data_IF_369507297166
#
_entry.id   IF_369507297166
#
_cell.length_a   1.000
_cell.length_b   1.000
_cell.length_c   1.000
_cell.angle_alpha   90.00
_cell.angle_beta   90.00
_cell.angle_gamma   90.00
#
_symmetry.space_group_name_H-M   'P 1'
#
loop_
_entity.id
_entity.type
_entity.pdbx_description
1 polymer ?
#
# COMPACT_ATOMS: atom_id res chain seq x y z
N UNK A 1 19.62 2.25 -35.23
CA UNK A 1 20.84 1.24 -35.40
C UNK A 1 21.30 0.20 -34.78
N UNK A 2 21.73 -0.52 -35.55
CA UNK A 2 22.35 -1.60 -35.72
C UNK A 2 22.13 -3.04 -34.44
N UNK A 3 21.76 -3.92 -34.53
CA UNK A 3 21.78 -5.30 -34.17
C UNK A 3 22.85 -5.73 -34.58
N UNK A 4 23.81 -6.33 -33.81
CA UNK A 4 24.54 -7.50 -33.65
C UNK A 4 24.80 -8.61 -32.62
N UNK A 5 23.70 -9.49 -33.59
CA UNK A 5 24.12 -11.06 -32.70
C UNK A 5 24.90 -12.02 -33.01
N UNK A 6 26.07 -12.31 -32.31
CA UNK A 6 26.75 -13.39 -32.68
C UNK A 6 26.14 -14.12 -32.09
N UNK A 7 26.36 -15.13 -33.17
CA UNK A 7 25.16 -16.88 -32.82
C UNK A 7 26.72 -17.72 -32.75
N UNK A 8 26.72 -18.18 -31.15
CA UNK A 8 27.65 -19.05 -30.51
C UNK A 8 27.20 -20.11 -30.83
N UNK A 9 28.18 -21.16 -31.39
CA UNK A 9 27.88 -23.04 -31.46
C UNK A 9 27.48 -23.46 -30.48
N UNK A 10 27.13 -24.45 -30.22
CA UNK A 10 26.82 -25.69 -29.11
C UNK A 10 27.97 -26.17 -29.15
N UNK A 11 28.84 -26.13 -28.14
CA UNK A 11 29.92 -27.76 -27.83
C UNK A 11 29.44 -28.83 -28.12
N UNK A 12 29.63 -30.03 -28.49
CA UNK A 12 28.93 -31.23 -27.91
C UNK A 12 30.22 -31.77 -26.68
N UNK A 13 29.35 -32.08 -25.42
CA UNK A 13 29.73 -32.90 -24.75
C UNK A 13 28.47 -33.85 -24.16
N UNK A 14 28.61 -35.00 -23.92
CA UNK A 14 27.84 -36.07 -23.51
C UNK A 14 26.01 -36.64 -24.42
N UNK A 15 26.15 -37.09 -25.17
CA UNK A 15 25.49 -37.74 -26.03
C UNK A 15 23.56 -37.62 -26.17
N UNK A 16 23.47 -36.03 -25.72
CA UNK A 16 21.80 -36.20 -25.34
C UNK A 16 21.58 -34.91 -26.26
N UNK A 17 20.78 -34.75 -27.39
CA UNK A 17 20.24 -33.53 -27.77
C UNK A 17 19.12 -33.06 -26.94
N UNK A 18 18.66 -31.87 -26.41
CA UNK A 18 17.87 -31.46 -26.14
C UNK A 18 17.54 -30.75 -26.78
N UNK A 19 16.14 -30.21 -27.44
CA UNK A 19 15.60 -29.84 -28.43
C UNK A 19 14.49 -28.34 -27.80
N UNK A 20 15.18 -26.94 -28.66
CA UNK A 20 13.89 -26.11 -28.13
C UNK A 20 13.37 -25.78 -29.08
N UNK A 21 11.67 -25.68 -28.93
CA UNK A 21 10.67 -25.44 -29.54
C UNK A 21 10.61 -23.76 -30.11
N UNK A 22 10.84 -23.69 -31.58
CA UNK A 22 10.36 -22.26 -31.59
C UNK A 22 8.69 -22.29 -32.35
N UNK A 23 7.86 -21.02 -31.85
CA UNK A 23 6.81 -21.37 -32.12
C UNK A 23 6.11 -21.00 -33.04
N UNK A 24 6.50 -21.36 -34.26
CA UNK A 24 6.06 -21.44 -35.57
C UNK A 24 6.27 -22.62 -36.30
N UNK A 25 5.80 -24.15 -35.67
CA UNK A 25 4.88 -24.98 -36.05
C UNK A 25 5.89 -26.13 -37.56
N UNK A 26 7.03 -25.25 -38.08
CA UNK A 26 7.42 -25.93 -39.16
C UNK A 26 8.47 -26.66 -38.90
N UNK A 27 8.56 -28.22 -39.52
CA UNK A 27 9.88 -28.94 -39.49
C UNK A 27 9.96 -28.77 -40.69
N UNK A 28 11.40 -28.30 -41.25
CA UNK A 28 11.76 -28.70 -42.49
C UNK A 28 12.44 -29.80 -42.78
N UNK A 29 12.10 -30.62 -43.91
CA UNK A 29 12.39 -32.07 -44.00
C UNK A 29 14.01 -32.48 -44.62
N UNK A 30 14.53 -31.11 -44.11
CA UNK A 30 16.01 -31.37 -44.75
C UNK A 30 17.54 -32.00 -44.11
N UNK A 31 17.05 -32.49 -43.05
CA UNK A 31 18.25 -33.13 -42.09
C UNK A 31 18.56 -34.51 -42.18
N UNK A 32 17.46 -35.11 -42.94
CA UNK A 32 17.84 -36.56 -43.20
C UNK A 32 18.51 -37.36 -44.10
N UNK A 33 18.65 -36.02 -44.97
CA UNK A 33 19.85 -36.77 -46.01
C UNK A 33 21.04 -36.75 -45.74
N UNK A 34 21.37 -36.49 -44.76
CA UNK A 34 23.68 -36.25 -44.18
C UNK A 34 24.32 -37.40 -43.53
N UNK A 35 22.91 -38.54 -42.87
CA UNK A 35 23.31 -39.30 -42.01
C UNK A 35 23.52 -40.41 -42.25
N UNK A 36 23.73 -41.17 -43.35
CA UNK A 36 23.60 -42.47 -43.98
C UNK A 36 23.43 -42.58 -45.14
N UNK A 37 24.87 -42.42 -46.36
CA UNK A 37 25.06 -42.12 -47.70
C UNK A 37 25.58 -43.66 -47.83
N UNK A 38 25.26 -44.47 -47.19
CA UNK A 38 25.78 -46.23 -47.19
C UNK A 38 24.62 -47.42 -48.02
N UNK A 39 22.95 -46.76 -47.71
CA UNK A 39 22.39 -47.94 -48.16
C UNK A 39 21.26 -47.20 -50.07
N UNK A 40 22.21 -46.97 -50.58
CA UNK A 40 21.69 -46.46 -51.89
C UNK A 40 22.19 -47.80 -52.77
N UNK A 41 22.86 -49.00 -52.72
CA UNK A 41 23.56 -49.74 -53.69
C UNK A 41 23.11 -51.37 -52.98
N UNK A 42 21.49 -51.34 -53.67
CA UNK A 42 21.15 -52.81 -53.98
C UNK A 42 19.45 -52.52 -54.19
N UNK A 43 19.07 -52.64 -55.65
CA UNK A 43 18.13 -52.72 -56.08
C UNK A 43 18.18 -51.99 -57.66
N UNK A 44 19.06 -52.72 -58.51
CA UNK A 44 18.56 -52.42 -60.02
C UNK A 44 19.02 -53.82 -60.41
N UNK A 45 17.88 -54.71 -60.36
CA UNK A 45 17.80 -56.08 -61.03
C UNK A 45 16.85 -55.36 -61.99
N UNK A 46 16.71 -55.31 -63.50
CA UNK A 46 15.42 -55.05 -63.94
C UNK A 46 15.33 -56.97 -63.97
N UNK A 47 13.63 -57.06 -63.39
CA UNK A 47 13.32 -58.12 -63.65
C UNK A 47 12.38 -58.01 -64.42
N UNK A 48 12.77 -59.11 -65.68
CA UNK A 48 11.99 -59.20 -66.90
C UNK A 48 10.58 -59.12 -66.07
N UNK A 49 9.22 -59.14 -67.39
CA UNK A 49 7.98 -59.09 -66.95
C UNK A 49 7.95 -60.37 -67.06
N UNK A 50 7.64 -61.06 -65.31
CA UNK A 50 7.04 -61.61 -64.98
C UNK A 50 5.07 -61.81 -65.67
N UNK A 51 4.87 -62.53 -66.67
CA UNK A 51 3.58 -63.20 -66.76
C UNK A 51 2.60 -62.62 -66.04
N UNK A 52 1.43 -62.20 -66.38
CA UNK A 52 0.71 -61.51 -65.08
C UNK A 52 -0.19 -63.36 -64.45
N UNK A 53 0.14 -63.04 -63.53
CA UNK A 53 -0.92 -64.32 -62.91
C UNK A 53 -2.03 -64.46 -63.24
N UNK A 54 -2.36 -66.08 -63.03
CA UNK A 54 -3.75 -66.39 -63.31
C UNK A 54 -4.88 -66.12 -62.61
N UNK A 55 -5.87 -65.11 -62.56
CA UNK A 55 -6.77 -64.59 -61.65
C UNK A 55 -7.36 -65.73 -60.45
N UNK A 56 -7.28 -66.81 -61.23
CA UNK A 56 -7.77 -68.21 -60.31
C UNK A 56 -6.57 -68.23 -58.94
N UNK A 57 -5.47 -68.46 -59.33
CA UNK A 57 -4.08 -68.44 -57.92
C UNK A 57 -4.07 -66.94 -57.81
N UNK A 58 -4.75 -65.73 -57.96
CA UNK A 58 -4.54 -64.68 -57.13
C UNK A 58 -5.75 -64.88 -56.15
N UNK A 59 -7.13 -65.67 -56.29
CA UNK A 59 -8.13 -65.75 -55.44
C UNK A 59 -7.73 -66.67 -54.86
N UNK A 60 -7.16 -67.90 -55.14
CA UNK A 60 -6.96 -69.17 -53.80
C UNK A 60 -5.55 -68.41 -52.75
N UNK A 61 -4.62 -67.64 -53.32
CA UNK A 61 -3.82 -67.11 -52.49
C UNK A 61 -4.70 -65.94 -51.50
N UNK A 62 -5.41 -65.47 -52.05
CA UNK A 62 -5.99 -64.43 -50.73
C UNK A 62 -7.58 -64.84 -50.36
N UNK A 63 -7.56 -65.94 -50.61
CA UNK A 63 -8.51 -66.92 -49.79
C UNK A 63 -7.01 -67.76 -48.34
N UNK A 64 -6.62 -68.08 -49.10
CA UNK A 64 -5.67 -68.84 -47.78
C UNK A 64 -4.93 -67.62 -47.13
N UNK A 65 -4.98 -66.26 -47.33
CA UNK A 65 -4.41 -65.19 -46.58
C UNK A 65 -5.86 -64.79 -45.88
N UNK A 66 -7.11 -65.08 -46.25
CA UNK A 66 -8.10 -64.39 -45.23
C UNK A 66 -8.27 -65.42 -44.29
N UNK A 67 -8.41 -67.00 -44.27
CA UNK A 67 -8.60 -68.29 -43.96
C UNK A 67 -7.66 -68.21 -42.46
N UNK A 68 -6.28 -67.54 -42.59
CA UNK A 68 -5.44 -67.71 -41.38
C UNK A 68 -5.08 -69.32 -41.28
N UNK A 69 -5.01 -69.65 -42.37
CA UNK A 69 -4.57 -71.31 -41.98
C UNK A 69 -2.52 -71.41 -42.19
N UNK A 70 -2.14 -70.45 -42.67
CA UNK A 70 -0.66 -70.12 -43.44
C UNK A 70 -0.77 -68.83 -42.98
N UNK A 71 0.63 -68.45 -42.93
CA UNK A 71 1.55 -67.39 -42.62
C UNK A 71 1.47 -66.37 -43.96
N UNK A 72 1.27 -65.08 -43.94
CA UNK A 72 1.45 -63.98 -44.96
C UNK A 72 2.88 -64.31 -45.85
N UNK A 73 3.94 -64.63 -45.41
CA UNK A 73 4.97 -64.63 -45.83
C UNK A 73 5.02 -66.08 -46.12
N UNK A 74 4.63 -66.88 -45.68
CA UNK A 74 4.28 -68.39 -46.03
C UNK A 74 3.80 -68.77 -47.14
N UNK A 75 2.79 -67.78 -47.45
CA UNK A 75 1.88 -68.00 -48.69
C UNK A 75 2.82 -67.36 -50.15
N UNK A 76 3.06 -65.82 -49.64
CA UNK A 76 3.98 -65.57 -50.72
C UNK A 76 5.45 -65.95 -50.76
N UNK A 77 6.38 -66.33 -50.40
CA UNK A 77 7.06 -67.44 -50.66
C UNK A 77 6.68 -68.50 -52.16
N UNK A 78 5.65 -69.31 -51.65
CA UNK A 78 5.18 -70.21 -52.27
C UNK A 78 4.55 -69.86 -53.06
N UNK A 79 4.36 -68.94 -53.72
CA UNK A 79 3.86 -68.04 -55.24
C UNK A 79 5.11 -67.51 -55.48
N UNK A 80 6.10 -66.77 -54.99
CA UNK A 80 7.06 -66.47 -55.49
C UNK A 80 7.00 -64.89 -55.67
N UNK A 81 5.99 -64.28 -55.05
CA UNK A 81 5.79 -63.21 -54.77
C UNK A 81 6.44 -62.07 -53.52
N UNK A 82 6.42 -60.80 -53.39
CA UNK A 82 6.08 -59.81 -51.91
C UNK A 82 4.89 -59.81 -50.95
N UNK A 83 5.18 -59.63 -50.21
CA UNK A 83 3.76 -60.29 -49.18
C UNK A 83 3.35 -58.50 -49.56
N UNK A 84 3.92 -57.60 -50.24
CA UNK A 84 3.19 -56.34 -50.44
C UNK A 84 2.52 -56.52 -51.57
N UNK A 85 2.43 -57.69 -52.41
CA UNK A 85 1.86 -57.33 -54.05
C UNK A 85 0.65 -58.88 -53.42
N UNK A 86 1.07 -59.69 -52.20
CA UNK A 86 -0.01 -60.85 -51.79
C UNK A 86 -1.18 -59.41 -51.05
N UNK A 87 -1.04 -58.59 -50.61
CA UNK A 87 -1.96 -57.71 -49.83
C UNK A 87 -2.43 -56.65 -50.75
N UNK A 88 -2.10 -56.48 -52.21
CA UNK A 88 -2.66 -55.77 -52.99
C UNK A 88 -3.87 -56.48 -54.02
N UNK A 89 -3.56 -58.23 -53.75
CA UNK A 89 -4.22 -58.67 -54.39
C UNK A 89 -5.50 -58.86 -53.36
N UNK A 90 -5.13 -58.71 -52.65
CA UNK A 90 -6.12 -59.12 -50.86
C UNK A 90 -7.09 -57.69 -51.38
N UNK A 91 -6.80 -56.22 -51.27
CA UNK A 91 -7.46 -55.43 -51.57
C UNK A 91 -8.20 -55.42 -52.76
N UNK A 92 -7.78 -55.63 -53.74
CA UNK A 92 -8.41 -55.72 -55.17
C UNK A 92 -9.74 -56.65 -55.64
N UNK A 93 -9.54 -57.81 -54.53
CA UNK A 93 -10.15 -59.23 -54.86
C UNK A 93 -11.25 -58.85 -53.45
N UNK A 94 -11.31 -58.48 -52.36
CA UNK A 94 -12.22 -58.30 -51.46
C UNK A 94 -12.74 -56.88 -51.46
N UNK A 95 -11.98 -56.01 -51.67
CA UNK A 95 -12.47 -54.07 -51.92
C UNK A 95 -12.21 -53.95 -49.76
N UNK A 96 -11.99 -52.88 -50.01
CA UNK A 96 -11.88 -51.49 -49.06
C UNK A 96 -13.00 -51.96 -47.51
N UNK A 97 -14.24 -52.15 -47.92
CA UNK A 97 -15.00 -52.49 -47.05
C UNK A 97 -15.27 -53.56 -45.99
N UNK A 98 -14.61 -54.85 -46.97
CA UNK A 98 -14.46 -56.32 -45.92
C UNK A 98 -13.18 -56.03 -44.93
N UNK A 99 -12.50 -54.85 -45.61
CA UNK A 99 -10.92 -54.79 -44.99
C UNK A 99 -11.04 -53.86 -43.72
N UNK A 100 -12.31 -53.10 -43.37
CA UNK A 100 -12.58 -52.37 -42.50
C UNK A 100 -13.41 -53.37 -41.49
N UNK A 101 -14.18 -54.03 -42.12
CA UNK A 101 -15.32 -54.94 -41.02
C UNK A 101 -14.28 -56.04 -40.38
N UNK A 102 -13.05 -56.42 -40.93
CA UNK A 102 -12.03 -57.23 -39.72
C UNK A 102 -10.94 -56.24 -39.00
N UNK A 103 -10.97 -55.12 -39.33
CA UNK A 103 -10.37 -54.54 -38.74
C UNK A 103 -11.29 -53.77 -36.90
N UNK A 104 -12.44 -53.73 -37.27
CA UNK A 104 -13.72 -53.75 -36.09
C UNK A 104 -13.74 -55.32 -35.48
N UNK A 105 -13.20 -56.08 -35.52
CA UNK A 105 -12.92 -57.08 -34.34
C UNK A 105 -11.90 -56.88 -33.55
N UNK A 106 -10.96 -55.74 -33.73
CA UNK A 106 -10.25 -55.50 -32.49
C UNK A 106 -10.63 -54.08 -31.32
N UNK A 107 -11.90 -54.27 -31.10
CA UNK A 107 -12.54 -53.60 -30.04
C UNK A 107 -11.88 -53.72 -28.79
N UNK A 108 -11.85 -52.79 -28.10
CA UNK A 108 -12.06 -53.29 -26.95
C UNK A 108 -13.14 -54.25 -26.08
N UNK A 109 -13.15 -54.84 -25.41
CA UNK A 109 -14.12 -55.61 -25.13
C UNK A 109 -14.81 -54.52 -24.31
N UNK A 110 -16.02 -54.88 -24.28
CA UNK A 110 -17.54 -53.69 -23.45
C UNK A 110 -17.06 -54.03 -22.15
N UNK A 111 -16.37 -54.87 -21.67
CA UNK A 111 -15.99 -54.27 -19.91
C UNK A 111 -14.25 -53.12 -19.91
N UNK A 112 -13.36 -53.35 -21.13
CA UNK A 112 -12.63 -52.67 -21.07
C UNK A 112 -13.16 -50.73 -21.46
N UNK A 113 -14.09 -50.72 -22.45
CA UNK A 113 -14.46 -49.74 -22.79
C UNK A 113 -15.25 -49.24 -21.59
N UNK A 114 -16.41 -49.83 -20.27
CA UNK A 114 -16.63 -49.90 -19.05
C UNK A 114 -15.48 -49.30 -18.45
N UNK A 115 -14.43 -49.97 -18.05
CA UNK A 115 -13.44 -49.41 -17.15
C UNK A 115 -13.00 -48.44 -17.49
N UNK A 116 -12.75 -47.96 -19.29
CA UNK A 116 -12.12 -46.69 -19.72
C UNK A 116 -12.85 -45.91 -19.12
N UNK A 117 -14.48 -45.64 -19.60
CA UNK A 117 -15.63 -44.66 -18.81
C UNK A 117 -15.69 -44.44 -17.45
N UNK A 118 -15.38 -45.29 -16.77
CA UNK A 118 -15.28 -45.15 -15.38
C UNK A 118 -14.25 -44.49 -14.92
N UNK A 119 -12.69 -44.55 -15.36
CA UNK A 119 -11.65 -43.80 -15.22
C UNK A 119 -11.97 -42.27 -15.76
N UNK A 120 -12.50 -41.92 -16.55
CA UNK A 120 -13.02 -40.85 -17.23
C UNK A 120 -14.00 -40.19 -15.68
N UNK A 121 -15.07 -40.42 -15.57
CA UNK A 121 -16.03 -40.10 -14.98
C UNK A 121 -15.11 -40.37 -13.81
N UNK A 122 -14.25 -40.62 -13.13
CA UNK A 122 -13.73 -40.73 -12.35
C UNK A 122 -12.42 -39.25 -12.25
N UNK A 123 -12.15 -39.05 -13.40
CA UNK A 123 -11.34 -37.81 -13.56
C UNK A 123 -11.82 -36.56 -13.81
N UNK A 124 -12.94 -36.54 -14.44
CA UNK A 124 -14.08 -35.63 -14.63
C UNK A 124 -14.76 -34.92 -13.23
N UNK A 125 -15.21 -36.40 -12.19
CA UNK A 125 -15.80 -36.04 -11.26
C UNK A 125 -14.35 -35.08 -10.08
N UNK A 126 -13.32 -35.35 -10.34
CA UNK A 126 -12.01 -34.85 -9.55
C UNK A 126 -11.80 -33.17 -10.28
N UNK A 127 -11.74 -33.01 -11.56
CA UNK A 127 -11.68 -32.04 -12.02
C UNK A 127 -13.14 -31.14 -11.87
N UNK A 128 -14.44 -31.93 -11.72
CA UNK A 128 -15.79 -30.69 -11.30
C UNK A 128 -15.24 -30.54 -9.77
N UNK A 129 -15.14 -31.37 -8.54
CA UNK A 129 -14.35 -30.91 -7.39
C UNK A 129 -13.50 -30.03 -7.33
N UNK A 130 -12.26 -29.81 -7.94
CA UNK A 130 -11.66 -28.66 -7.71
C UNK A 130 -11.96 -27.68 -8.61
N UNK A 131 -12.72 -27.63 -9.85
CA UNK A 131 -13.20 -26.50 -10.00
C UNK A 131 -14.52 -25.77 -9.11
N UNK A 132 -14.89 -26.17 -8.00
CA UNK A 132 -15.78 -26.15 -7.56
C UNK A 132 -15.18 -25.17 -5.84
N UNK A 133 -13.88 -26.02 -5.82
CA UNK A 133 -13.19 -25.66 -4.49
C UNK A 133 -12.50 -24.45 -4.77
N UNK A 134 -12.07 -23.70 -6.30
CA UNK A 134 -11.65 -22.56 -6.59
C UNK A 134 -12.78 -21.20 -6.86
N UNK A 135 -13.80 -22.05 -7.32
CA UNK A 135 -15.13 -20.48 -6.56
C UNK A 135 -15.43 -20.62 -5.56
N UNK A 136 -15.51 -21.91 -4.30
CA UNK A 136 -15.36 -21.65 -3.46
C UNK A 136 -14.30 -20.95 -2.38
N UNK A 137 -13.28 -21.04 -3.37
CA UNK A 137 -12.28 -19.84 -3.05
C UNK A 137 -12.73 -18.49 -2.90
N UNK A 138 -13.04 -18.38 -4.13
CA UNK A 138 -13.16 -16.85 -4.88
C UNK A 138 -14.11 -16.37 -4.01
N UNK A 139 -15.38 -16.95 -4.04
CA UNK A 139 -15.85 -16.36 -3.04
C UNK A 139 -16.08 -15.99 -1.47
N UNK A 140 -15.31 -17.06 -0.77
CA UNK A 140 -15.10 -16.83 0.24
C UNK A 140 -14.02 -15.35 0.85
N UNK A 141 -13.06 -15.67 -0.27
CA UNK A 141 -12.33 -14.27 -0.63
C UNK A 141 -12.91 -13.02 -0.82
N UNK A 142 -14.25 -13.02 -1.40
CA UNK A 142 -14.79 -11.82 -1.98
C UNK A 142 -15.87 -11.19 -0.49
N UNK A 143 -15.88 -12.02 0.47
CA UNK A 143 -16.90 -11.93 1.85
C UNK A 143 -16.10 -12.02 2.71
N UNK A 144 -14.57 -12.37 2.61
CA UNK A 144 -14.17 -12.10 4.26
C UNK A 144 -12.96 -10.65 3.81
N UNK A 145 -12.27 -10.49 2.49
CA UNK A 145 -11.79 -9.05 2.00
C UNK A 145 -12.37 -7.93 1.89
N UNK A 146 -13.85 -8.39 1.87
CA UNK A 146 -14.35 -7.22 1.08
C UNK A 146 -13.54 -6.02 -0.66
N UNK A 147 -13.21 -6.93 -1.07
CA UNK A 147 -12.50 -6.57 -2.51
C UNK A 147 -13.08 -6.71 -3.41
N UNK A 148 -13.15 -5.19 -4.50
CA UNK A 148 -14.14 -5.41 -5.84
C UNK A 148 -14.24 -6.67 -6.34
N UNK A 149 -14.97 -6.95 -7.30
CA UNK A 149 -15.18 -8.54 -7.88
C UNK A 149 -14.07 -8.89 -8.67
N UNK A 150 -13.23 -9.91 -8.90
CA UNK A 150 -12.21 -10.06 -9.90
C UNK A 150 -11.07 -10.28 -9.69
N UNK A 151 -10.80 -10.54 -8.04
CA UNK A 151 -9.63 -11.11 -7.62
C UNK A 151 -9.33 -12.33 -7.85
N UNK A 152 -7.85 -12.04 -8.27
CA UNK A 152 -6.87 -13.33 -8.76
C UNK A 152 -6.31 -14.26 -7.41
N UNK A 153 -6.56 -15.16 -7.27
CA UNK A 153 -6.02 -16.11 -5.94
C UNK A 153 -4.04 -15.78 -5.55
N UNK A 154 -3.43 -15.45 -7.00
CA UNK A 154 -2.03 -14.94 -7.23
C UNK A 154 -1.98 -13.62 -6.12
N UNK A 155 -3.14 -12.32 -6.43
CA UNK A 155 -2.59 -11.39 -5.55
C UNK A 155 -3.09 -11.41 -3.63
N UNK A 156 -3.53 -12.53 -3.28
CA UNK A 156 -3.86 -12.91 -2.23
C UNK A 156 -2.65 -12.85 -1.40
N UNK A 157 -2.30 -12.06 -0.45
CA UNK A 157 -1.06 -12.49 0.75
C UNK A 157 -1.75 -13.61 1.66
N UNK A 158 -0.43 -13.99 2.27
CA UNK A 158 -0.39 -15.26 2.80
C UNK A 158 -1.50 -15.09 3.59
N UNK A 159 -1.64 -14.08 4.57
CA UNK A 159 -2.42 -14.19 5.91
C UNK A 159 -4.07 -14.21 5.47
N UNK A 160 -4.38 -13.52 3.95
CA UNK A 160 -5.48 -13.53 3.43
C UNK A 160 -5.99 -14.98 3.04
N UNK A 161 -4.64 -15.63 2.74
CA UNK A 161 -4.96 -17.28 2.16
C UNK A 161 -5.20 -18.18 3.31
N UNK A 162 -4.68 -18.04 4.17
CA UNK A 162 -4.62 -18.39 5.68
C UNK A 162 -6.58 -18.31 6.06
N UNK A 163 -6.84 -17.21 6.25
CA UNK A 163 -8.16 -16.97 6.61
C UNK A 163 -9.21 -17.50 5.48
N UNK A 164 -8.78 -17.55 4.33
CA UNK A 164 -10.00 -18.31 3.48
C UNK A 164 -9.53 -20.17 3.63
N UNK A 165 -8.26 -20.52 4.12
CA UNK A 165 -8.43 -21.48 4.43
C UNK A 165 -8.57 -22.09 5.43
N UNK A 166 -8.68 -21.44 6.47
CA UNK A 166 -8.89 -21.32 7.89
C UNK A 166 -10.67 -21.72 7.77
N UNK A 167 -11.49 -20.58 6.96
CA UNK A 167 -13.10 -20.73 6.65
C UNK A 167 -13.67 -22.25 6.13
N UNK A 168 -13.28 -22.57 4.81
CA UNK A 168 -13.00 -23.77 4.21
C UNK A 168 -12.39 -25.08 4.32
N UNK A 169 -11.81 -25.19 5.24
CA UNK A 169 -11.48 -26.37 6.17
C UNK A 169 -12.38 -27.31 6.29
N UNK A 170 -13.46 -27.02 6.99
CA UNK A 170 -14.33 -27.83 7.15
C UNK A 170 -15.01 -28.30 6.07
N UNK A 171 -15.02 -27.93 4.88
CA UNK A 171 -15.68 -28.34 3.24
C UNK A 171 -14.73 -29.26 2.84
N UNK A 172 -13.57 -29.00 2.89
CA UNK A 172 -12.09 -29.22 2.19
C UNK A 172 -11.06 -29.80 3.03
N UNK A 173 -10.28 -31.07 2.43
CA UNK A 173 -9.11 -31.04 3.17
C UNK A 173 -7.90 -30.23 2.73
N UNK A 174 -7.55 -30.06 4.02
CA UNK A 174 -5.99 -28.74 4.30
C UNK A 174 -5.09 -28.79 2.84
N UNK A 175 -4.79 -29.89 2.66
CA UNK A 175 -3.99 -30.05 1.76
C UNK A 175 -4.38 -29.73 0.13
N UNK A 176 -5.44 -29.89 0.01
CA UNK A 176 -5.72 -29.67 -1.19
C UNK A 176 -5.91 -28.24 -1.34
N UNK A 177 -6.37 -27.73 -0.38
CA UNK A 177 -6.61 -26.17 -0.40
C UNK A 177 -5.42 -25.34 -0.36
N UNK A 178 -4.22 -25.94 0.71
CA UNK A 178 -3.03 -25.65 0.14
C UNK A 178 -2.39 -24.92 -0.84
N UNK A 179 -2.24 -26.32 -1.54
CA UNK A 179 -2.14 -27.27 -3.05
C UNK A 179 -3.11 -25.59 -3.95
N UNK A 180 -4.44 -25.20 -3.98
CA UNK A 180 -4.99 -24.78 -4.75
C UNK A 180 -4.84 -22.76 -4.70
N UNK A 181 -4.18 -22.52 -3.10
CA UNK A 181 -4.18 -21.38 -2.75
C UNK A 181 -2.47 -21.21 -2.60
N UNK A 182 -1.70 -21.92 -3.16
CA UNK A 182 -0.44 -21.87 -3.04
C UNK A 182 0.77 -21.28 -2.06
N UNK A 183 -0.33 -21.85 -1.00
CA UNK A 183 0.46 -21.67 0.44
C UNK A 183 1.45 -23.20 1.16
N UNK A 184 2.11 -22.64 1.72
CA UNK A 184 3.09 -23.68 1.81
C UNK A 184 2.52 -23.82 3.53
N UNK A 185 2.56 -25.43 3.64
CA UNK A 185 1.82 -25.81 5.05
C UNK A 185 2.48 -25.01 6.67
N UNK A 186 3.96 -24.13 6.41
CA UNK A 186 4.81 -23.79 7.50
C UNK A 186 3.88 -22.49 7.55
N UNK A 187 3.57 -21.81 6.02
CA UNK A 187 3.33 -20.42 6.51
C UNK A 187 1.94 -20.74 6.96
N UNK A 188 0.99 -21.02 6.36
CA UNK A 188 -0.47 -21.69 7.11
C UNK A 188 -0.09 -21.59 8.27
N UNK A 189 0.28 -22.60 9.06
CA UNK A 189 0.37 -22.69 10.44
C UNK A 189 0.68 -21.59 11.41
N UNK A 190 1.62 -20.71 10.53
CA UNK A 190 2.33 -19.36 11.46
C UNK A 190 1.81 -18.38 11.24
N UNK A 191 1.25 -17.85 10.10
CA UNK A 191 -0.03 -16.94 10.21
C UNK A 191 -1.45 -17.51 10.73
N UNK A 192 -1.70 -18.49 11.00
CA UNK A 192 -2.88 -19.21 11.73
C UNK A 192 -2.79 -18.68 13.28
N UNK A 193 -1.83 -19.04 13.48
CA UNK A 193 -0.86 -19.09 15.10
C UNK A 193 -1.09 -17.52 15.02
N UNK A 194 -0.62 -16.71 14.65
CA UNK A 194 -0.51 -14.88 14.55
C UNK A 194 -2.21 -14.23 14.53
N UNK A 195 -2.90 -15.32 14.19
CA UNK A 195 -4.72 -14.71 13.75
C UNK A 195 -4.73 -15.39 15.34
N UNK A 196 -4.83 -16.28 15.34
CA UNK A 196 -5.84 -16.60 17.26
C UNK A 196 -4.90 -15.97 17.92
N UNK A 197 -3.29 -15.44 17.76
CA UNK A 197 -2.65 -14.85 19.29
C UNK A 197 -3.31 -13.07 19.14
N UNK A 198 -4.48 -12.63 18.25
CA UNK A 198 -5.15 -11.52 18.05
C UNK A 198 -4.11 -10.08 17.68
N UNK A 199 -4.40 -9.31 17.75
CA UNK A 199 -3.74 -7.86 17.14
C UNK A 199 -2.78 -7.61 18.76
N UNK A 200 -1.37 -8.04 18.70
CA UNK A 200 -0.27 -7.62 19.84
C UNK A 200 -0.33 -6.44 20.02
N UNK A 201 -0.79 -5.44 19.33
CA UNK A 201 -1.41 -3.89 19.60
C UNK A 201 -2.71 -3.52 19.41
N UNK A 202 -3.14 -4.18 20.23
CA UNK A 202 -4.76 -3.88 20.19
C UNK A 202 -4.64 -3.07 21.20
N UNK A 203 -4.22 -2.60 22.58
CA UNK A 203 -4.14 -1.70 23.67
C UNK A 203 -3.63 -0.30 23.42
N UNK A 204 -2.14 -0.81 22.47
CA UNK A 204 -1.49 0.14 21.31
C UNK A 204 -2.31 1.10 21.16
N UNK A 205 -3.39 0.44 19.94
CA UNK A 205 -4.30 1.41 19.29
C UNK A 205 -5.23 2.24 19.97
N UNK A 206 -5.89 1.59 21.16
CA UNK A 206 -6.49 2.46 21.44
C UNK A 206 -6.11 3.33 22.53
N UNK A 207 -4.86 3.34 22.70
CA UNK A 207 -3.78 4.27 23.76
C UNK A 207 -3.20 5.60 22.68
N UNK A 208 -3.07 5.41 21.51
CA UNK A 208 -3.07 5.86 20.03
C UNK A 208 -4.41 6.72 19.82
N UNK A 209 -5.24 6.20 19.79
CA UNK A 209 -6.15 7.20 19.18
C UNK A 209 -7.01 8.13 20.43
N UNK A 210 -6.69 7.65 21.98
CA UNK A 210 -6.89 8.22 22.64
C UNK A 210 -6.29 10.06 22.80
N UNK A 211 -5.25 9.22 22.71
CA UNK A 211 -3.82 10.20 22.72
C UNK A 211 -4.57 11.33 21.57
N UNK A 212 -4.29 10.95 20.23
CA UNK A 212 -4.68 11.66 19.23
C UNK A 212 -5.85 12.66 19.16
N UNK A 213 -6.88 11.89 19.64
CA UNK A 213 -8.46 12.68 20.16
C UNK A 213 -8.15 13.38 21.20
N UNK A 214 -7.69 13.28 22.29
CA UNK A 214 -7.67 14.39 23.45
C UNK A 214 -6.89 15.36 23.29
N UNK A 215 -5.93 15.62 22.37
CA UNK A 215 -4.61 16.27 21.71
C UNK A 215 -5.32 17.23 20.20
N UNK A 216 -6.72 17.22 20.20
CA UNK A 216 -7.25 18.47 18.96
C UNK A 216 -7.10 17.83 17.80
N UNK A 217 -6.60 16.39 17.57
CA UNK A 217 -6.34 15.44 16.55
C UNK A 217 -4.88 15.91 15.40
N UNK A 218 -4.33 17.17 16.21
CA UNK A 218 -3.20 17.56 15.62
C UNK A 218 -1.58 17.03 16.11
N UNK A 219 -1.41 16.22 16.52
CA UNK A 219 -0.21 15.07 16.90
C UNK A 219 0.29 14.36 15.63
N UNK A 220 0.86 14.40 14.89
CA UNK A 220 1.48 13.48 14.13
C UNK A 220 2.69 12.44 14.85
N UNK A 221 2.95 11.46 14.18
CA UNK A 221 3.75 10.04 14.79
C UNK A 221 4.50 10.65 15.62
N UNK A 222 5.42 11.64 15.47
CA UNK A 222 6.69 11.61 16.43
C UNK A 222 6.22 12.57 17.39
N UNK A 223 4.85 13.10 17.83
CA UNK A 223 4.36 13.79 19.26
C UNK A 223 3.62 12.39 19.48
N UNK A 224 2.88 11.69 19.10
CA UNK A 224 1.98 10.53 19.45
C UNK A 224 3.62 9.23 19.94
N UNK A 225 4.54 9.31 19.42
CA UNK A 225 5.26 7.98 19.53
C UNK A 225 6.17 9.10 21.12
N UNK A 226 6.22 10.32 21.28
CA UNK A 226 6.57 11.32 22.38
C UNK A 226 5.80 10.89 23.55
N UNK A 227 4.43 10.90 23.49
CA UNK A 227 3.17 10.82 24.39
C UNK A 227 3.19 9.19 24.63
N UNK A 228 3.66 8.37 23.68
CA UNK A 228 3.57 6.82 24.39
C UNK A 228 4.48 6.67 24.81
N UNK A 229 5.85 6.78 24.83
CA UNK A 229 7.09 7.23 25.55
C UNK A 229 6.81 7.45 26.62
N UNK A 230 6.41 8.49 27.64
CA UNK A 230 6.04 8.97 28.28
C UNK A 230 5.12 8.48 29.25
N UNK A 231 4.10 7.88 28.66
CA UNK A 231 3.19 6.95 29.39
C UNK A 231 3.54 5.24 29.32
N UNK A 232 4.94 5.46 29.31
CA UNK A 232 5.92 4.08 29.44
C UNK A 232 6.00 2.79 28.00
N UNK A 233 5.35 3.20 27.17
CA UNK A 233 5.16 2.40 26.05
C UNK A 233 6.54 2.56 25.17
N UNK A 234 7.21 1.09 24.96
CA UNK A 234 8.91 0.79 23.80
C UNK A 234 8.19 0.20 22.63
N UNK A 235 7.89 1.45 21.71
CA UNK A 235 7.92 1.30 20.08
C UNK A 235 8.42 1.94 19.53
N UNK A 236 9.18 1.42 18.25
CA UNK A 236 9.48 2.40 17.63
C UNK A 236 8.79 3.40 16.75
N UNK A 237 9.03 4.55 16.44
CA UNK A 237 8.10 5.29 15.34
C UNK A 237 7.73 5.00 13.54
N UNK A 238 8.85 4.10 13.55
CA UNK A 238 8.43 3.05 12.55
C UNK A 238 6.85 2.40 12.69
N UNK A 239 6.66 1.43 13.91
CA UNK A 239 5.17 0.90 14.06
C UNK A 239 4.43 1.88 14.58
N UNK A 240 4.74 3.24 15.34
CA UNK A 240 3.50 4.24 15.70
C UNK A 240 2.98 5.10 14.28
N UNK A 241 3.83 4.70 13.40
CA UNK A 241 3.61 5.38 11.94
C UNK A 241 2.40 4.40 11.34
N UNK A 242 3.24 3.53 11.35
CA UNK A 242 2.00 2.51 10.70
C UNK A 242 0.63 2.21 11.04
N UNK A 243 0.89 2.30 12.91
CA UNK A 243 -0.71 2.07 13.49
C UNK A 243 -1.43 2.84 13.20
N UNK A 244 -0.70 4.75 12.99
CA UNK A 244 -1.39 5.71 12.95
C UNK A 244 -2.32 5.56 11.31
N UNK A 245 -1.40 5.13 9.99
CA UNK A 245 -2.51 4.44 9.20
C UNK A 245 -3.21 3.89 9.03
N UNK A 246 -2.99 2.69 9.77
CA UNK A 246 -4.40 1.42 10.13
C UNK A 246 -5.26 2.56 10.49
N UNK A 247 -5.40 3.17 11.60
CA UNK A 247 -6.53 3.59 12.63
C UNK A 247 -6.56 4.84 11.39
N UNK A 248 -6.20 4.96 10.39
CA UNK A 248 -6.53 6.01 9.69
C UNK A 248 -6.73 7.79 10.71
N UNK A 249 -5.65 7.62 11.56
CA UNK A 249 -5.80 8.93 12.63
C UNK A 249 -4.60 9.56 11.48
N UNK A 250 -5.22 10.69 10.69
CA UNK A 250 -4.72 11.81 9.56
C UNK A 250 -4.96 13.03 10.15
N UNK A 251 -3.66 13.89 10.39
CA UNK A 251 -3.61 15.12 10.86
C UNK A 251 -4.02 16.17 9.78
N UNK A 252 -5.22 17.24 9.77
CA UNK A 252 -5.51 18.24 9.02
C UNK A 252 -4.43 19.33 8.86
N UNK A 253 -4.15 19.16 7.54
CA UNK A 253 -3.39 20.73 6.70
C UNK A 253 -4.21 21.09 6.02
N UNK A 254 -3.66 22.50 6.39
CA UNK A 254 -4.55 23.70 5.57
C UNK A 254 -3.35 23.99 4.86
N UNK A 255 -3.70 24.63 3.64
CA UNK A 255 -2.68 25.21 2.53
C UNK A 255 -2.22 26.55 3.32
N UNK A 256 -1.35 26.78 3.25
CA UNK A 256 -0.74 28.43 3.26
C UNK A 256 -1.24 29.36 2.01
N UNK A 257 -2.35 29.92 2.91
CA UNK A 257 -2.46 31.57 2.08
C UNK A 257 -1.16 32.40 2.03
N UNK A 258 -1.31 33.10 1.14
CA UNK A 258 0.13 34.13 0.94
C UNK A 258 -0.74 35.69 1.29
N UNK A 259 -0.48 36.13 2.46
CA UNK A 259 -1.10 37.47 2.86
C UNK A 259 0.08 38.13 2.01
N UNK A 260 -0.98 39.91 1.76
CA UNK A 260 -0.01 41.15 1.63
C UNK A 260 -0.25 41.80 2.99
N UNK A 261 1.32 42.53 3.03
CA UNK A 261 1.56 43.24 4.21
C UNK A 261 0.89 44.98 3.81
N UNK A 262 0.03 44.92 4.87
CA UNK A 262 -0.83 46.89 4.45
C UNK A 262 0.78 47.78 4.48
N UNK A 263 0.82 48.33 4.02
CA UNK A 263 2.05 49.15 3.42
C UNK A 263 1.80 50.89 3.95
N UNK A 264 0.53 51.00 4.86
CA UNK A 264 0.17 52.35 5.51
C UNK A 264 1.76 53.05 6.05
N UNK A 265 1.85 54.45 6.07
CA UNK A 265 2.05 55.19 6.74
C UNK A 265 2.09 55.84 7.97
N UNK A 266 2.92 55.37 8.97
CA UNK A 266 2.79 55.31 10.67
C UNK A 266 3.74 56.30 10.93
N UNK A 267 3.82 56.89 11.87
CA UNK A 267 4.48 58.22 12.34
C UNK A 267 6.06 56.81 13.13
N UNK A 268 6.86 57.93 14.11
CA UNK A 268 8.08 57.25 14.89
C UNK A 268 7.72 56.13 15.19
N UNK A 269 8.42 55.00 15.41
CA UNK A 269 8.54 53.52 15.91
C UNK A 269 9.54 53.47 17.01
N UNK A 270 9.77 52.96 17.51
CA UNK A 270 10.60 52.50 18.34
C UNK A 270 11.52 51.61 17.46
N UNK A 271 12.88 51.37 17.74
CA UNK A 271 13.78 50.33 16.63
C UNK A 271 13.60 49.08 16.95
N UNK A 272 14.05 47.48 16.19
CA UNK A 272 13.14 46.59 16.54
C UNK A 272 15.00 46.04 17.19
N UNK A 273 14.57 46.01 18.30
CA UNK A 273 15.42 45.57 19.02
C UNK A 273 15.23 43.81 19.00
N UNK A 274 14.47 42.80 18.66
CA UNK A 274 14.50 41.73 17.97
C UNK A 274 15.16 41.21 17.40
N UNK A 275 15.17 41.58 16.34
CA UNK A 275 15.68 41.85 14.93
C UNK A 275 15.97 39.90 14.17
N UNK A 276 14.44 39.38 14.69
CA UNK A 276 14.03 38.22 14.60
C UNK A 276 15.09 37.55 15.59
N UNK A 277 16.05 37.16 15.90
CA UNK A 277 16.29 36.36 16.81
C UNK A 277 15.58 36.30 18.11
N UNK A 278 14.59 35.49 17.65
CA UNK A 278 13.43 34.47 18.93
C UNK A 278 13.82 33.48 19.92
N UNK A 279 14.99 33.94 20.30
CA UNK A 279 15.62 33.16 21.24
C UNK A 279 15.84 33.75 22.66
N UNK A 280 15.60 33.56 23.85
CA UNK A 280 15.86 33.57 24.76
C UNK A 280 16.28 32.80 25.66
N UNK A 281 17.29 32.71 26.70
CA UNK A 281 17.77 32.31 27.60
C UNK A 281 17.45 31.67 28.96
N UNK A 282 16.25 32.88 29.15
CA UNK A 282 15.66 32.53 30.63
C UNK A 282 14.19 33.03 30.04
N UNK A 283 13.15 33.08 30.65
CA UNK A 283 12.13 33.34 30.96
C UNK A 283 11.56 34.83 31.02
N UNK A 284 10.69 35.49 30.50
CA UNK A 284 11.11 37.13 30.56
C UNK A 284 11.65 38.05 30.05
N UNK A 285 12.38 37.31 29.23
CA UNK A 285 13.42 38.45 28.64
C UNK A 285 12.78 38.99 27.27
N UNK A 286 12.51 38.34 26.68
CA UNK A 286 11.78 38.55 24.75
C UNK A 286 10.19 38.23 25.32
N UNK A 287 9.35 39.33 24.68
CA UNK A 287 7.86 38.93 24.77
C UNK A 287 7.19 39.61 23.34
N UNK A 288 6.73 38.68 22.91
CA UNK A 288 5.85 39.07 21.18
C UNK A 288 4.40 39.22 21.64
N UNK A 289 3.54 40.36 21.21
CA UNK A 289 2.18 40.30 21.25
C UNK A 289 2.27 40.77 19.91
N UNK A 290 0.83 40.44 19.59
CA UNK A 290 0.05 40.64 18.37
C UNK A 290 -1.50 40.33 18.71
N UNK A 291 -2.78 40.69 17.62
CA UNK A 291 -3.74 40.60 17.86
C UNK A 291 -4.20 40.20 16.41
N UNK A 292 -4.80 38.77 17.21
CA UNK A 292 -5.43 38.03 15.60
C UNK A 292 -6.95 37.68 15.26
N UNK A 293 -7.68 37.49 14.16
CA UNK A 293 -8.72 37.47 14.22
C UNK A 293 -9.82 36.58 14.12
N UNK A 294 -10.73 36.24 14.53
CA UNK A 294 -11.98 34.65 14.12
C UNK A 294 -13.15 35.15 13.28
N UNK A 295 -13.45 34.71 12.47
CA UNK A 295 -14.58 34.82 11.63
C UNK A 295 -15.30 33.80 12.28
N UNK A 296 -16.57 33.95 12.95
CA UNK A 296 -17.86 33.30 13.05
C UNK A 296 -18.83 33.36 12.24
N UNK A 297 -20.05 32.65 12.36
CA UNK A 297 -21.35 32.90 11.63
C UNK A 297 -22.35 33.93 12.54
N UNK A 298 -21.51 34.48 13.75
CA UNK A 298 -22.10 34.90 14.87
C UNK A 298 -21.52 36.06 14.96
N UNK A 299 -20.27 36.46 14.48
CA UNK A 299 -19.83 37.62 14.43
C UNK A 299 -18.56 37.27 14.64
N UNK A 300 -17.72 38.58 14.95
CA UNK A 300 -16.08 38.05 14.77
C UNK A 300 -15.49 38.11 16.52
N UNK A 301 -14.05 37.65 16.78
CA UNK A 301 -13.68 37.27 18.17
C UNK A 301 -12.24 37.66 17.77
N UNK A 302 -12.01 38.81 18.41
CA UNK A 302 -10.34 39.50 18.34
C UNK A 302 -9.68 37.93 19.78
N UNK A 303 -8.88 38.25 19.33
CA UNK A 303 -7.10 37.02 20.52
C UNK A 303 -6.05 38.32 20.57
N UNK A 304 -5.56 39.19 21.92
CA UNK A 304 -4.77 39.50 21.94
C UNK A 304 -3.93 38.26 22.79
N UNK A 305 -2.39 38.40 22.60
CA UNK A 305 -1.87 37.34 23.49
C UNK A 305 -0.51 38.24 23.43
N UNK A 306 0.36 37.52 24.71
CA UNK A 306 1.90 37.50 24.88
C UNK A 306 2.32 36.51 24.82
N UNK A 307 3.12 36.36 24.02
CA UNK A 307 4.22 34.88 23.64
C UNK A 307 5.59 34.87 24.33
N UNK A 308 5.73 34.20 25.23
CA UNK A 308 7.42 34.23 25.79
C UNK A 308 8.22 33.22 24.66
N UNK A 309 9.51 34.27 24.38
CA UNK A 309 10.45 33.37 23.26
C UNK A 309 10.99 32.51 23.91
N UNK A 310 11.16 32.35 25.23
CA UNK A 310 12.36 31.42 25.98
C UNK A 310 11.47 29.69 25.31
N UNK A 311 10.63 29.33 25.70
CA UNK A 311 9.47 28.29 25.42
C UNK A 311 8.41 28.50 24.92
N UNK A 312 8.48 29.59 24.18
CA UNK A 312 6.91 29.78 23.54
C UNK A 312 5.45 29.93 24.32
N UNK A 313 5.46 29.68 25.98
CA UNK A 313 4.26 30.03 26.48
C UNK A 313 3.26 31.08 25.92
N UNK A 314 2.51 31.22 26.17
CA UNK A 314 1.10 31.93 26.20
C UNK A 314 1.20 33.03 27.70
N UNK A 315 2.16 33.47 27.70
CA UNK A 315 1.90 34.27 29.56
C UNK A 315 0.52 34.68 29.65
N UNK A 316 -0.26 35.72 29.14
CA UNK A 316 -1.46 36.06 29.25
C UNK A 316 -1.65 36.39 28.06
N UNK A 317 -3.28 36.04 28.02
CA UNK A 317 -4.01 36.39 26.67
C UNK A 317 -5.85 36.97 26.91
N UNK A 318 -6.26 38.18 26.16
CA UNK A 318 -7.51 38.30 26.24
C UNK A 318 -7.91 38.27 24.85
N UNK A 319 -9.88 38.17 25.37
CA UNK A 319 -10.27 37.85 24.12
C UNK A 319 -12.07 38.82 24.42
N UNK A 320 -12.23 39.42 23.24
CA UNK A 320 -13.22 40.25 22.52
C UNK A 320 -13.67 40.06 21.24
N UNK A 321 -15.33 40.62 21.58
CA UNK A 321 -15.82 41.10 20.51
C UNK A 321 -15.36 42.01 19.53
N UNK A 322 -14.80 43.35 19.91
CA UNK A 322 -13.90 44.79 19.51
C UNK A 322 -12.95 44.37 19.64
N UNK A 323 -12.09 44.76 18.72
CA UNK A 323 -10.29 44.82 19.04
C UNK A 323 -10.32 46.55 19.19
N UNK A 324 -10.11 46.81 20.47
CA UNK A 324 -10.28 47.92 21.21
C UNK A 324 -9.28 48.25 22.02
N UNK A 325 -9.22 49.39 23.13
CA UNK A 325 -7.89 49.58 23.91
C UNK A 325 -8.11 48.59 25.24
N UNK A 326 -8.87 48.00 25.42
CA UNK A 326 -9.51 47.31 26.77
C UNK A 326 -8.81 45.99 25.92
N UNK A 327 -9.19 45.33 24.76
CA UNK A 327 -8.44 44.21 24.93
C UNK A 327 -6.80 43.82 24.67
N UNK A 328 -5.89 45.07 24.27
CA UNK A 328 -4.77 45.22 24.27
C UNK A 328 -4.44 45.53 25.99
N UNK A 329 -5.00 46.22 26.54
CA UNK A 329 -4.57 46.94 28.04
C UNK A 329 -4.73 45.44 28.73
N UNK A 330 -5.67 45.37 29.03
CA UNK A 330 -6.08 43.68 29.94
C UNK A 330 -4.96 42.77 29.79
N UNK A 331 -4.63 42.35 28.34
CA UNK A 331 -3.94 41.22 28.07
C UNK A 331 -2.48 42.01 28.89
N UNK A 332 -2.07 42.90 28.50
CA UNK A 332 -0.47 43.45 29.30
C UNK A 332 -1.12 43.53 30.62
N UNK A 333 -1.49 44.27 31.14
CA UNK A 333 -1.84 43.98 32.79
C UNK A 333 -1.76 42.51 32.96
N UNK A 334 -2.29 41.80 32.80
CA UNK A 334 -2.43 40.46 32.94
C UNK A 334 -0.56 39.94 33.01
N UNK A 335 0.12 40.53 31.85
CA UNK A 335 1.28 39.83 31.68
C UNK A 335 2.23 40.37 32.29
N UNK A 336 1.91 41.60 32.92
CA UNK A 336 2.78 42.21 33.86
C UNK A 336 2.67 41.46 35.28
N UNK A 337 1.51 41.06 35.99
CA UNK A 337 0.97 40.40 36.87
C UNK A 337 1.63 39.39 37.28
N UNK A 338 2.40 38.67 36.05
CA UNK A 338 3.27 37.38 35.55
C UNK A 338 5.10 37.80 36.15
N UNK A 339 5.32 39.15 36.39
CA UNK A 339 6.87 39.15 36.73
C UNK A 339 7.05 39.19 37.68
N UNK A 340 8.63 38.28 38.15
CA UNK A 340 8.84 38.80 39.08
C UNK A 340 9.66 40.28 39.80
N UNK A 341 10.14 40.93 40.66
CA UNK A 341 10.57 42.28 40.88
C UNK A 341 12.01 42.08 40.30
N UNK A 342 11.95 43.32 39.10
CA UNK A 342 13.72 43.35 38.38
C UNK A 342 13.29 42.78 37.24
N UNK A 343 12.32 42.16 36.86
CA UNK A 343 12.38 41.37 36.05
C UNK A 343 11.72 42.61 34.19
N UNK A 344 12.44 43.02 32.88
CA UNK A 344 11.96 43.95 32.50
C UNK A 344 12.01 43.59 30.96
N UNK A 345 10.86 42.74 30.76
CA UNK A 345 11.16 42.14 29.15
C UNK A 345 11.10 42.80 28.26
N UNK A 346 11.78 42.64 26.83
CA UNK A 346 11.43 43.48 25.87
C UNK A 346 9.97 42.99 25.26
N UNK A 347 9.71 44.00 24.82
CA UNK A 347 7.97 43.47 24.27
C UNK A 347 8.01 43.78 23.24
N UNK A 348 8.30 43.25 21.81
CA UNK A 348 7.99 43.53 20.39
C UNK A 348 6.29 43.50 19.91
N UNK A 349 6.04 44.00 19.05
CA UNK A 349 4.57 44.14 18.53
C UNK A 349 5.34 44.90 16.77
N UNK A 350 3.64 44.26 16.39
CA UNK A 350 4.22 45.18 14.80
C UNK A 350 3.83 46.09 15.12
N UNK A 351 3.60 47.24 13.76
CA UNK A 351 3.12 48.54 14.07
C UNK A 351 1.73 48.65 13.95
N UNK A 352 1.19 47.60 14.72
CA UNK A 352 -0.81 48.22 14.82
C UNK A 352 -0.82 49.50 15.46
N UNK A 353 -1.68 49.86 15.00
CA UNK A 353 -2.32 51.29 15.94
C UNK A 353 -2.76 51.06 17.67
N UNK A 354 -3.12 49.76 17.97
CA UNK A 354 -3.12 49.26 19.65
C UNK A 354 -2.29 49.71 19.96
N UNK A 355 -0.88 48.99 19.52
CA UNK A 355 0.21 49.12 20.32
C UNK A 355 0.98 50.73 20.66
N UNK A 356 0.22 51.65 20.18
CA UNK A 356 0.63 53.33 19.61
C UNK A 356 -0.18 54.02 20.83
N UNK A 357 -1.35 53.61 21.55
CA UNK A 357 -2.84 54.12 22.15
C UNK A 357 -1.88 54.73 23.14
N UNK A 358 -2.34 55.97 24.00
CA UNK A 358 -1.73 56.37 25.04
C UNK A 358 -1.94 55.39 26.11
N UNK A 359 -3.02 54.66 26.40
CA UNK A 359 -3.05 53.77 27.53
C UNK A 359 -1.94 52.71 27.16
N UNK A 360 -1.80 51.91 26.29
CA UNK A 360 -0.86 50.71 25.65
C UNK A 360 0.89 51.61 26.57
N UNK A 361 0.95 52.86 25.93
CA UNK A 361 2.57 53.44 26.50
C UNK A 361 2.75 53.68 27.59
N UNK A 362 1.85 54.19 28.46
CA UNK A 362 1.75 54.84 29.76
C UNK A 362 1.65 53.17 30.22
N UNK A 363 1.22 52.27 30.02
CA UNK A 363 1.61 50.93 30.90
C UNK A 363 2.81 50.25 30.99
N UNK A 364 3.01 50.54 29.62
CA UNK A 364 4.43 49.26 29.35
C UNK A 364 5.58 50.87 29.84
N UNK A 365 5.73 51.93 29.72
CA UNK A 365 6.52 53.06 30.69
C UNK A 365 6.94 52.84 32.26
N UNK A 366 5.21 52.47 33.13
CA UNK A 366 5.25 52.46 34.29
C UNK A 366 5.91 51.47 34.69
N UNK A 367 5.18 49.76 34.02
CA UNK A 367 6.39 49.14 34.25
C UNK A 367 7.83 48.56 33.64
N UNK A 368 8.18 49.71 33.11
CA UNK A 368 9.29 49.94 32.71
C UNK A 368 10.29 48.93 31.69
N UNK A 369 8.54 48.59 30.71
CA UNK A 369 9.09 47.31 30.29
C UNK A 369 9.74 48.04 28.92
N UNK A 370 10.75 47.05 28.11
CA UNK A 370 11.62 47.88 26.84
C UNK A 370 10.70 47.74 24.85
N UNK A 371 10.42 48.77 25.05
CA UNK A 371 9.62 48.43 23.81
C UNK A 371 10.27 48.15 22.34
N UNK A 372 10.02 47.37 21.34
CA UNK A 372 10.22 46.97 20.17
C UNK A 372 9.44 46.84 19.50
N UNK A 373 9.34 46.94 18.12
CA UNK A 373 9.11 46.70 17.09
C UNK A 373 9.40 46.45 16.33
N UNK A 374 8.38 45.83 15.17
CA UNK A 374 8.67 45.25 13.89
C UNK A 374 9.02 46.55 12.87
N UNK A 375 10.27 46.09 11.74
CA UNK A 375 9.96 46.96 10.47
C UNK A 375 8.86 47.47 9.87
N UNK A 376 8.90 48.24 9.50
CA UNK A 376 7.50 48.62 8.41
C UNK A 376 7.30 47.95 7.29
N UNK A 377 6.68 47.40 7.27
CA UNK A 377 6.14 46.31 6.06
C UNK A 377 6.90 44.85 6.30
N UNK A 378 7.76 44.60 7.59
CA UNK A 378 8.46 43.05 7.53
C UNK A 378 7.90 42.19 8.69
N UNK A 379 6.69 41.85 7.94
CA UNK A 379 5.79 40.39 8.45
C UNK A 379 7.01 39.63 9.35
N UNK A 380 8.05 39.12 8.82
CA UNK A 380 8.69 38.20 9.50
C UNK A 380 9.62 39.03 11.06
N UNK A 381 9.48 39.75 10.95
CA UNK A 381 10.11 40.40 12.34
C UNK A 381 9.26 40.09 13.39
N UNK A 382 8.00 39.62 13.23
CA UNK A 382 6.83 38.93 14.22
C UNK A 382 6.53 37.84 13.86
N UNK A 383 7.54 36.96 13.27
CA UNK A 383 7.00 35.43 12.78
C UNK A 383 6.87 34.26 14.12
N UNK A 384 7.53 34.69 15.02
CA UNK A 384 7.16 33.58 16.18
C UNK A 384 5.70 33.80 16.72
N UNK A 385 4.98 35.15 17.28
CA UNK A 385 4.22 35.23 17.12
C UNK A 385 2.52 34.51 16.23
N UNK A 386 3.22 35.44 14.84
CA UNK A 386 2.29 34.92 13.93
C UNK A 386 1.70 32.95 13.57
N UNK A 387 3.46 32.21 14.48
CA UNK A 387 3.73 30.93 13.90
C UNK A 387 2.66 30.30 15.24
N UNK A 388 2.35 31.21 16.68
CA UNK A 388 1.80 30.69 17.20
C UNK A 388 0.10 30.70 16.68
N UNK A 389 -0.20 31.62 16.47
CA UNK A 389 -1.81 32.01 15.66
C UNK A 389 -2.14 31.51 14.42
N UNK A 390 -1.36 30.92 13.96
CA UNK A 390 -1.21 30.35 12.61
C UNK A 390 -1.89 28.56 13.42
N UNK A 391 -0.45 27.87 14.12
CA UNK A 391 -1.09 27.10 15.38
C UNK A 391 -2.37 26.54 15.53
N UNK A 392 -2.79 27.66 16.55
CA UNK A 392 -4.12 28.15 17.24
C UNK A 392 -5.36 28.00 16.12
N UNK A 393 -5.13 28.84 15.01
CA UNK A 393 -5.59 28.35 13.63
C UNK A 393 -6.15 26.84 13.09
N UNK A 394 -4.87 26.48 13.00
CA UNK A 394 -4.59 25.08 12.47
C UNK A 394 -4.97 24.04 12.73
N UNK A 395 -5.09 23.96 14.66
CA UNK A 395 -5.29 23.21 15.48
C UNK A 395 -6.94 22.94 16.19
N UNK A 396 -7.22 24.39 15.95
CA UNK A 396 -8.61 24.79 16.76
C UNK A 396 -9.63 25.12 16.33
N UNK A 397 -9.33 26.07 15.33
CA UNK A 397 -10.44 27.03 14.54
C UNK A 397 -10.81 26.54 13.16
N UNK A 398 -9.41 26.34 12.23
CA UNK A 398 -9.89 25.68 10.75
C UNK A 398 -10.42 24.28 10.81
N UNK A 399 -11.25 23.65 9.93
CA UNK A 399 -11.85 22.46 9.25
C UNK A 399 -13.25 22.53 10.48
N UNK A 400 -13.55 23.09 11.48
CA UNK A 400 -14.47 22.32 12.44
C UNK A 400 -15.75 23.86 11.95
N UNK A 401 -16.87 22.95 12.44
CA UNK A 401 -18.42 23.80 11.86
C UNK A 401 -18.32 24.76 13.63
N UNK A 402 -18.40 25.96 13.05
CA UNK A 402 -19.35 27.05 14.19
C UNK A 402 -20.10 27.91 13.97
N UNK A 403 -21.45 26.99 13.09
CA UNK A 403 -22.88 27.36 13.17
C UNK A 403 -23.46 26.83 14.44
N UNK A 404 -24.50 27.85 15.33
CA UNK A 404 -24.79 27.62 16.19
C UNK A 404 -23.65 28.13 17.33
N UNK A 405 -22.63 28.28 17.66
CA UNK A 405 -21.92 28.92 18.71
C UNK A 405 -21.64 30.41 18.67
N UNK A 406 -22.07 30.78 19.98
CA UNK A 406 -21.79 31.88 20.03
C UNK A 406 -20.56 32.67 20.31
N UNK A 407 -20.60 34.08 20.54
CA UNK A 407 -19.13 34.34 20.28
C UNK A 407 -18.93 34.26 22.16
N UNK A 408 -18.74 34.24 22.76
CA UNK A 408 -18.78 33.84 24.29
C UNK A 408 -18.24 32.60 24.52
N UNK A 409 -19.16 31.56 23.95
CA UNK A 409 -18.45 30.34 24.16
C UNK A 409 -17.17 29.99 23.14
N UNK A 410 -17.22 30.73 21.58
CA UNK A 410 -16.27 30.24 21.16
C UNK A 410 -14.99 31.24 22.20
N UNK A 411 -14.85 31.83 22.47
CA UNK A 411 -14.15 32.50 23.78
C UNK A 411 -13.74 31.75 24.95
N UNK A 412 -14.39 31.29 24.98
CA UNK A 412 -14.14 30.11 26.19
C UNK A 412 -13.42 28.77 25.78
N UNK A 413 -13.21 27.91 24.45
CA UNK A 413 -13.42 27.38 23.68
C UNK A 413 -11.63 27.73 23.33
N UNK A 414 -11.35 28.83 22.90
CA UNK A 414 -10.06 29.16 23.36
C UNK A 414 -9.31 30.05 23.97
N UNK A 415 -9.66 29.95 25.07
CA UNK A 415 -9.12 30.26 26.85
C UNK A 415 -8.79 28.45 27.06
N UNK A 416 -9.77 27.75 27.01
CA UNK A 416 -9.50 26.08 27.01
C UNK A 416 -8.25 25.82 26.32
N UNK A 417 -8.27 25.72 25.16
CA UNK A 417 -7.32 25.64 23.62
C UNK A 417 -5.93 26.06 24.46
N UNK A 418 -5.76 27.74 24.92
CA UNK A 418 -3.88 28.13 25.68
C UNK A 418 -4.39 27.74 27.03
N UNK A 419 -4.97 27.39 27.36
CA UNK A 419 -4.54 26.04 28.82
C UNK A 419 -3.81 25.32 28.11
N UNK A 420 -4.53 24.35 27.29
CA UNK A 420 -4.23 23.05 26.82
C UNK A 420 -2.50 23.17 26.50
N UNK A 421 -2.48 24.40 25.30
CA UNK A 421 -1.32 24.29 24.86
C UNK A 421 0.02 24.92 25.54
N UNK A 422 -0.26 25.17 26.91
CA UNK A 422 0.56 25.80 27.80
C UNK A 422 1.26 24.63 28.80
N UNK A 423 -0.06 23.90 29.33
CA UNK A 423 0.81 22.95 30.37
C UNK A 423 0.36 21.07 29.57
N UNK A 424 -0.05 20.89 28.45
CA UNK A 424 -0.53 19.91 27.85
C UNK A 424 0.23 19.51 26.42
N UNK A 425 0.52 20.86 25.71
CA UNK A 425 0.94 20.82 24.57
C UNK A 425 2.48 20.81 24.04
N UNK A 426 2.71 19.11 23.60
CA UNK A 426 4.31 18.63 23.48
C UNK A 426 4.48 19.55 22.57
N UNK A 427 6.03 19.98 22.51
CA UNK A 427 6.92 20.69 21.63
C UNK A 427 7.63 19.87 21.29
N UNK A 428 8.24 19.23 20.53
CA UNK A 428 9.46 18.70 19.81
C UNK A 428 10.67 18.54 20.54
N UNK A 429 10.73 20.76 20.17
CA UNK A 429 12.05 21.07 20.20
C UNK A 429 11.51 21.99 22.14
N UNK A 430 12.13 21.59 23.24
CA UNK A 430 12.90 20.95 23.72
C UNK A 430 12.78 20.03 23.96
N UNK A 431 12.56 18.87 23.71
CA UNK A 431 12.47 17.28 24.22
C UNK A 431 11.05 16.79 24.39
N UNK A 432 10.44 17.58 23.29
CA UNK A 432 8.92 16.61 23.83
C UNK A 432 8.73 17.28 24.98
N UNK A 433 8.07 17.99 25.46
CA UNK A 433 7.37 18.92 26.53
C UNK A 433 6.78 19.91 26.29
N UNK A 434 5.87 20.23 27.56
CA UNK A 434 4.97 21.48 27.00
C UNK A 434 5.62 22.85 27.52
N UNK A 435 5.56 24.19 27.64
CA UNK A 435 5.93 25.02 27.82
C UNK A 435 5.90 24.97 29.56
N UNK A 436 5.27 24.61 30.20
CA UNK A 436 4.87 24.18 31.37
C UNK A 436 6.11 23.25 32.04
N UNK A 437 6.06 22.18 31.42
CA UNK A 437 6.92 21.08 32.14
C UNK A 437 8.43 21.48 31.70
N UNK A 438 8.41 22.23 30.74
CA UNK A 438 10.09 22.81 30.36
C UNK A 438 10.76 23.73 31.58
N UNK A 439 9.63 24.55 32.04
CA UNK A 439 9.98 25.50 32.83
C UNK A 439 10.15 24.58 34.17
N UNK A 440 9.29 23.72 34.76
CA UNK A 440 9.35 22.59 35.80
C UNK A 440 10.87 22.34 35.81
N UNK A 441 11.35 21.73 34.07
CA UNK A 441 12.67 20.85 34.17
C UNK A 441 13.57 21.58 34.45
N UNK A 442 13.66 23.10 34.61
CA UNK A 442 14.09 24.25 34.58
C UNK A 442 14.63 24.38 35.69
N UNK A 443 13.45 24.49 36.50
CA UNK A 443 13.45 24.69 37.92
C UNK A 443 13.20 26.12 38.21
N UNK A 444 12.14 26.77 37.08
CA UNK A 444 11.53 27.84 36.93
C UNK A 444 9.98 27.86 37.39
N UNK A 445 9.38 26.65 36.92
CA UNK A 445 7.81 27.07 37.78
C UNK A 445 7.82 25.77 39.28
#
# INVERSE_FOLDING_TARGET
>A
QSCNSILRCPSISDGRLSYQFSSDGYIRRSVYAYLYPDRRRIFTSKANPVAPFEPEVKRQAVMALCTRQVSASEIARRIGVSRAVLYKWKDKIIGNSAYQTMRKHNEPSLEAERDALREEVARLNQEIRRRQMELDILKKAEEIIKKDPGISISHLNNREKTKIADALRQTYPLTELLHVLGLARSSYFYHRAALKAGDKYATIRTMLTDIFNSNYQCYGYRRLHAMLRHEGGRLSEKVVRRLMVEEQLVVSRNRRRRYSSYCGEIGPAPDNLIARDFKAEQPNQKWLTDITEFHLPAGKVWLSSVVDCFDGKVVSWSLSTRPDAELVNTMLDSAVETLNAGERPVIHSDRGGHYRWSGWLERVNAEGLIRSMSRKGCSPDNAACEGFFGRLKTEMYHGRKWSGITPEKFMQQVDTYIRWYNERRIKLSPGAVSPKMYRQQCGLE
#
